data_IF_315641744593
#
_entry.id   IF_315641744593
#
_cell.length_a   1.000
_cell.length_b   1.000
_cell.length_c   1.000
_cell.angle_alpha   90.00
_cell.angle_beta   90.00
_cell.angle_gamma   90.00
#
_symmetry.space_group_name_H-M   'P 1'
#
loop_
_entity.id
_entity.type
_entity.pdbx_description
1 polymer ?
#
# COMPACT_ATOMS: atom_id res chain seq x y z
N UNK A 1 -4.11 -28.83 -8.20
CA UNK A 1 -4.27 -27.86 -7.93
C UNK A 1 -4.92 -27.10 -9.22
N UNK A 2 -4.94 -27.94 -9.97
CA UNK A 2 -4.77 -26.87 -11.68
C UNK A 2 -6.48 -27.40 -12.03
N UNK A 3 -7.03 -28.32 -11.85
CA UNK A 3 -8.16 -28.65 -12.03
C UNK A 3 -9.65 -27.70 -11.54
N UNK A 4 -9.42 -27.04 -10.24
CA UNK A 4 -9.98 -26.16 -9.99
C UNK A 4 -9.58 -24.24 -9.82
N UNK A 5 -8.83 -24.39 -11.03
CA UNK A 5 -8.62 -22.93 -11.50
C UNK A 5 -9.25 -22.13 -11.92
N UNK A 6 -10.91 -22.90 -12.68
CA UNK A 6 -11.43 -22.08 -13.32
C UNK A 6 -12.89 -21.84 -12.61
N UNK A 7 -13.14 -22.19 -11.17
CA UNK A 7 -13.63 -22.05 -10.51
C UNK A 7 -13.77 -20.98 -9.17
N UNK A 8 -12.10 -20.44 -9.58
CA UNK A 8 -12.27 -19.14 -8.53
C UNK A 8 -12.68 -17.90 -9.35
N UNK A 9 -13.34 -17.07 -8.03
CA UNK A 9 -13.71 -15.98 -8.22
C UNK A 9 -12.67 -15.06 -9.14
N UNK A 10 -13.25 -14.19 -10.15
CA UNK A 10 -11.87 -13.95 -11.08
C UNK A 10 -11.81 -12.40 -9.70
N UNK A 11 -10.24 -11.74 -9.12
CA UNK A 11 -10.26 -10.85 -8.95
C UNK A 11 -10.66 -9.57 -9.40
N UNK A 12 -11.64 -9.10 -9.07
CA UNK A 12 -12.18 -7.99 -9.80
C UNK A 12 -11.51 -6.77 -9.03
N UNK A 13 -11.13 -6.13 -9.48
CA UNK A 13 -10.39 -4.34 -9.39
C UNK A 13 -8.95 -4.35 -9.46
N UNK A 14 -8.38 -2.61 -9.03
CA UNK A 14 -6.84 -2.70 -9.31
C UNK A 14 -5.57 -3.37 -8.41
N UNK A 15 -5.18 -4.30 -8.86
CA UNK A 15 -4.06 -5.18 -7.81
C UNK A 15 -3.65 -4.28 -6.76
N UNK A 16 -3.40 -4.58 -5.64
CA UNK A 16 -3.30 -3.83 -3.79
C UNK A 16 -1.84 -3.36 -4.56
N UNK A 17 -1.64 -2.56 -4.33
CA UNK A 17 0.35 -1.99 -3.56
C UNK A 17 0.49 -2.56 -3.19
N UNK A 18 1.70 -3.32 -3.10
CA UNK A 18 2.42 -3.68 -2.50
C UNK A 18 2.74 -2.82 -1.12
N UNK A 19 2.47 -4.05 -0.10
CA UNK A 19 2.28 -3.46 1.26
C UNK A 19 3.51 -3.39 1.81
N UNK A 20 4.90 -3.83 1.32
CA UNK A 20 6.23 -3.69 1.49
C UNK A 20 6.62 -2.43 1.10
N UNK A 21 6.57 -1.78 0.39
CA UNK A 21 6.67 -0.50 -0.37
C UNK A 21 5.54 0.68 0.79
N UNK A 22 4.23 0.47 0.85
CA UNK A 22 3.82 0.92 1.91
C UNK A 22 4.41 1.46 2.89
N UNK A 23 4.76 0.16 3.53
CA UNK A 23 5.29 0.18 4.67
C UNK A 23 6.63 0.69 5.04
N UNK A 24 7.35 0.68 3.98
CA UNK A 24 8.43 1.65 3.91
C UNK A 24 8.61 3.15 4.07
N UNK A 25 7.43 3.60 3.25
CA UNK A 25 6.68 4.45 3.22
C UNK A 25 6.36 5.36 4.18
N UNK A 26 5.42 4.65 4.94
CA UNK A 26 5.12 5.44 6.77
C UNK A 26 6.24 5.48 7.50
N UNK A 27 7.48 4.44 6.98
CA UNK A 27 8.70 4.37 8.19
C UNK A 27 9.46 5.61 8.09
N UNK A 28 9.60 5.41 6.91
CA UNK A 28 10.50 7.21 5.98
C UNK A 28 9.89 8.47 6.52
N UNK A 29 8.85 8.31 6.40
CA UNK A 29 8.04 9.91 7.03
C UNK A 29 7.95 9.91 8.44
N UNK A 30 7.22 9.10 9.35
CA UNK A 30 8.17 8.75 10.27
C UNK A 30 9.21 8.79 11.25
N UNK A 31 10.46 8.49 10.32
CA UNK A 31 11.90 8.39 11.11
C UNK A 31 12.28 10.05 10.72
N UNK A 32 11.75 10.60 9.63
CA UNK A 32 12.06 12.04 9.67
C UNK A 32 11.26 12.73 9.62
N UNK A 33 10.28 13.27 10.63
CA UNK A 33 9.18 14.01 10.94
C UNK A 33 9.08 14.63 9.63
N UNK A 34 8.44 14.03 8.33
CA UNK A 34 8.05 15.29 7.12
C UNK A 34 6.19 14.67 7.29
N UNK A 35 6.01 16.00 6.13
CA UNK A 35 4.72 15.63 6.33
C UNK A 35 4.64 14.68 4.89
N UNK A 36 3.31 13.94 5.09
CA UNK A 36 2.92 12.68 4.37
C UNK A 36 2.73 13.14 2.51
N UNK A 37 2.94 14.56 2.27
CA UNK A 37 2.64 15.30 0.96
C UNK A 37 4.24 15.02 0.86
N UNK A 38 5.44 15.08 1.04
CA UNK A 38 6.45 15.09 0.81
C UNK A 38 7.27 13.81 0.47
N UNK A 39 6.35 12.52 0.95
CA UNK A 39 6.46 11.28 0.69
C UNK A 39 7.04 10.94 -0.94
N UNK A 40 8.19 10.28 -0.93
CA UNK A 40 8.72 9.96 -2.90
C UNK A 40 7.58 9.59 -3.18
N UNK A 41 7.14 9.63 -4.38
CA UNK A 41 6.31 8.88 -5.22
C UNK A 41 6.45 7.39 -5.32
N UNK A 42 7.63 7.21 -5.26
CA UNK A 42 8.46 5.59 -5.25
C UNK A 42 7.95 4.63 -4.15
N UNK A 43 7.10 5.47 -3.18
CA UNK A 43 6.10 4.72 -2.16
C UNK A 43 5.08 4.42 -1.92
N UNK A 44 4.40 5.64 -3.31
CA UNK A 44 2.88 5.69 -3.76
C UNK A 44 2.41 7.00 -2.98
N UNK A 45 1.24 6.80 -3.49
CA UNK A 45 0.33 8.27 -3.41
C UNK A 45 0.16 8.34 -1.66
N UNK A 46 0.68 9.76 -1.41
CA UNK A 46 0.75 10.33 -0.14
C UNK A 46 -0.52 9.96 0.52
N UNK A 47 -1.99 9.97 0.03
CA UNK A 47 -3.06 9.34 0.54
C UNK A 47 -3.43 8.32 1.08
N UNK A 48 -2.65 7.41 0.26
CA UNK A 48 -2.55 6.07 0.35
C UNK A 48 -1.62 5.55 1.95
N UNK A 49 -0.12 6.01 2.24
CA UNK A 49 0.68 6.04 2.86
C UNK A 49 -0.20 6.77 4.19
N UNK A 50 -1.16 7.71 3.99
CA UNK A 50 -1.77 8.36 5.60
C UNK A 50 -3.14 7.15 5.94
N UNK A 51 -3.53 7.33 4.56
CA UNK A 51 -4.89 5.96 5.10
C UNK A 51 -4.51 4.54 5.40
N UNK A 52 -3.36 4.28 5.21
CA UNK A 52 -3.10 3.33 5.86
C UNK A 52 -2.43 2.96 7.21
N UNK A 53 -1.73 4.44 7.51
CA UNK A 53 -0.98 4.63 8.99
C UNK A 53 -2.47 4.95 10.16
N UNK A 54 -3.25 5.87 9.28
CA UNK A 54 -4.69 5.91 9.91
C UNK A 54 -5.55 4.95 10.48
N UNK A 55 -5.25 3.37 9.71
CA UNK A 55 -6.42 2.50 9.58
C UNK A 55 -5.60 1.45 10.64
N UNK A 56 -4.44 1.99 11.18
CA UNK A 56 -3.68 1.52 12.51
C UNK A 56 -3.16 1.92 13.69
N UNK A 57 -3.88 3.34 13.37
CA UNK A 57 -3.69 4.37 15.01
C UNK A 57 -5.08 3.83 15.18
#
# INVERSE_FOLDING_TARGET
MERLKPFFPKSHGKPRVDDRRVLSGIIFINRNDLRWCDAPGEYGPAKTLYNRWKRWR
#
